data_IF_201965370994
#
_entry.id   IF_201965370994
#
_cell.length_a   1.000
_cell.length_b   1.000
_cell.length_c   1.000
_cell.angle_alpha   90.00
_cell.angle_beta   90.00
_cell.angle_gamma   90.00
#
_symmetry.space_group_name_H-M   'P 1'
#
loop_
_entity.id
_entity.type
_entity.pdbx_description
1 polymer ?
#
# COMPACT_ATOMS: atom_id res chain seq x y z
N UNK A 1 7.94 10.64 -9.52
CA UNK A 1 9.25 10.64 -10.05
C UNK A 1 10.28 10.40 -9.45
N UNK A 2 11.60 9.71 -10.27
CA UNK A 2 12.48 9.20 -9.68
C UNK A 2 13.58 9.86 -9.43
N UNK A 3 13.83 11.34 -10.01
CA UNK A 3 14.45 12.51 -9.48
C UNK A 3 14.26 13.17 -8.25
N UNK A 4 13.14 13.10 -7.74
CA UNK A 4 12.82 13.63 -6.30
C UNK A 4 12.46 12.28 -5.28
N UNK A 5 13.20 11.35 -5.49
CA UNK A 5 13.27 9.96 -4.75
C UNK A 5 14.59 10.21 -4.21
N UNK A 6 15.39 10.34 -5.32
CA UNK A 6 17.26 10.44 -5.24
C UNK A 6 17.30 11.82 -3.99
N UNK A 7 17.11 13.12 -4.46
CA UNK A 7 16.87 13.82 -3.43
C UNK A 7 17.30 14.08 -1.74
N UNK A 8 16.16 12.87 -0.82
CA UNK A 8 16.09 13.12 -0.08
C UNK A 8 16.73 11.87 1.11
N UNK A 9 16.90 10.83 0.32
CA UNK A 9 17.87 9.75 1.01
C UNK A 9 16.59 8.69 2.04
N UNK A 10 15.45 9.31 1.93
CA UNK A 10 14.53 9.25 3.08
C UNK A 10 13.03 7.74 2.34
N UNK A 11 13.49 7.10 2.10
CA UNK A 11 12.21 5.76 1.43
C UNK A 11 10.75 6.15 2.14
N UNK A 12 11.16 5.95 3.28
CA UNK A 12 9.95 5.64 4.27
C UNK A 12 9.07 6.75 4.41
N UNK A 13 9.04 7.99 4.36
CA UNK A 13 7.87 9.13 3.74
C UNK A 13 7.28 8.91 2.75
N UNK A 14 8.32 8.82 1.45
CA UNK A 14 7.52 8.68 0.30
C UNK A 14 6.47 7.33 0.39
N UNK A 15 7.10 6.03 0.78
CA UNK A 15 6.15 4.85 0.91
C UNK A 15 4.57 5.42 2.31
N UNK A 16 5.13 5.83 3.04
CA UNK A 16 4.26 6.51 4.11
C UNK A 16 3.01 7.96 3.02
N UNK A 17 3.25 8.34 2.89
CA UNK A 17 2.64 9.57 1.27
C UNK A 17 1.97 8.58 0.88
N UNK A 18 2.36 7.40 -0.10
CA UNK A 18 1.84 6.79 -0.85
C UNK A 18 0.73 5.83 -0.42
N UNK A 19 0.90 5.25 0.34
CA UNK A 19 -0.22 4.46 1.52
C UNK A 19 -0.99 5.38 2.17
N UNK A 20 -0.68 6.96 2.52
CA UNK A 20 -1.86 7.54 3.14
C UNK A 20 -2.63 7.84 1.61
N UNK A 21 -2.37 8.79 0.67
CA UNK A 21 -3.03 9.12 -0.38
C UNK A 21 -3.56 7.71 -1.13
N UNK A 22 -3.06 6.17 -1.05
CA UNK A 22 -4.07 5.35 -1.09
C UNK A 22 -5.10 5.46 -0.91
N UNK A 23 -5.15 5.18 0.93
CA UNK A 23 -6.22 5.30 1.90
C UNK A 23 -7.20 6.15 1.99
N UNK A 24 -6.85 7.37 1.57
CA UNK A 24 -7.91 8.49 1.22
C UNK A 24 -8.37 8.63 -0.53
N UNK A 25 -7.42 7.95 -1.37
CA UNK A 25 -8.36 7.58 -2.44
C UNK A 25 -9.79 6.52 -1.69
N UNK A 26 -9.22 5.55 -1.74
CA UNK A 26 -9.97 4.21 -1.41
C UNK A 26 -10.91 4.50 -0.25
N UNK A 27 -10.93 5.51 0.88
CA UNK A 27 -12.35 6.42 1.49
C UNK A 27 -13.11 6.66 0.97
N UNK A 28 -12.64 7.54 -0.41
CA UNK A 28 -13.46 8.08 -1.72
C UNK A 28 -13.82 7.28 -2.09
N UNK A 29 -13.32 6.52 -2.87
CA UNK A 29 -14.05 5.24 -3.41
C UNK A 29 -15.45 4.53 -3.03
N UNK A 30 -15.34 4.52 -1.19
CA UNK A 30 -16.01 3.62 -0.55
C UNK A 30 -17.39 4.47 -0.24
N UNK A 31 -17.22 6.00 -0.28
CA UNK A 31 -18.25 6.85 0.07
C UNK A 31 -18.69 7.66 -0.51
N UNK A 32 -18.16 7.76 -1.91
CA UNK A 32 -18.37 8.61 -3.06
C UNK A 32 -19.94 8.74 -3.33
N UNK A 33 -20.82 9.24 -2.87
CA UNK A 33 -22.07 9.54 -3.39
C UNK A 33 -22.56 10.17 -4.92
N UNK A 34 -21.01 10.96 -5.49
CA UNK A 34 -21.45 11.29 -6.96
C UNK A 34 -20.31 11.30 -7.81
N UNK A 35 -20.40 10.63 -9.38
CA UNK A 35 -19.65 9.92 -9.87
C UNK A 35 -18.08 10.76 -10.48
N UNK A 36 -18.65 12.15 -10.47
CA UNK A 36 -17.12 13.36 -10.81
C UNK A 36 -16.53 12.71 -9.62
N UNK A 37 -17.25 12.18 -7.86
CA UNK A 37 -15.90 12.65 -6.36
C UNK A 37 -15.06 11.08 -6.83
N UNK A 38 -15.90 10.23 -7.66
CA UNK A 38 -15.72 8.99 -7.81
C UNK A 38 -14.71 7.98 -8.36
N UNK A 39 -14.73 9.37 -9.96
CA UNK A 39 -13.67 9.35 -11.03
C UNK A 39 -12.38 9.89 -9.88
N UNK A 40 -12.19 11.11 -9.67
CA UNK A 40 -11.35 11.64 -8.86
C UNK A 40 -10.81 10.74 -7.48
N UNK A 41 -11.32 10.12 -6.86
CA UNK A 41 -11.45 9.31 -6.23
C UNK A 41 -10.43 7.98 -6.39
N UNK A 42 -10.83 7.53 -7.54
CA UNK A 42 -10.32 6.45 -8.12
C UNK A 42 -9.01 6.82 -8.81
N UNK A 43 -9.48 7.79 -9.80
CA UNK A 43 -7.33 8.23 -10.33
C UNK A 43 -6.89 8.45 -9.22
N UNK A 44 -6.87 8.90 -7.96
CA UNK A 44 -5.96 9.31 -6.59
C UNK A 44 -5.42 8.07 -6.16
N UNK A 45 -6.53 7.09 -5.70
CA UNK A 45 -6.31 5.69 -5.42
C UNK A 45 -5.16 4.86 -6.45
N UNK A 46 -5.46 5.12 -7.91
CA UNK A 46 -4.64 4.44 -9.22
C UNK A 46 -3.25 4.88 -8.53
N UNK A 47 -3.52 6.09 -8.60
CA UNK A 47 -1.90 6.79 -8.91
C UNK A 47 -1.38 6.44 -7.61
N UNK A 48 -1.64 6.62 -6.68
CA UNK A 48 -1.09 6.43 -5.17
C UNK A 48 -0.39 4.82 -5.09
N UNK A 49 -1.32 4.02 -5.23
CA UNK A 49 -1.43 2.68 -5.14
C UNK A 49 -0.13 2.00 -6.71
N UNK A 50 -0.52 2.74 -7.50
CA UNK A 50 0.95 2.18 -8.67
C UNK A 50 2.10 2.49 -8.17
N UNK A 51 2.47 4.37 -7.49
CA UNK A 51 3.53 4.20 -7.30
C UNK A 51 4.26 4.03 -6.26
N UNK A 52 3.20 2.90 -4.67
CA UNK A 52 4.00 1.97 -4.15
C UNK A 52 4.51 1.38 -4.18
N UNK A 53 3.92 0.63 -5.55
CA UNK A 53 4.84 -0.43 -5.85
C UNK A 53 6.39 -1.01 -6.25
N UNK A 54 6.74 -0.16 -6.90
CA UNK A 54 8.10 0.17 -7.37
C UNK A 54 9.22 0.51 -6.07
N UNK A 55 8.32 1.54 -5.37
CA UNK A 55 9.05 1.68 -4.16
C UNK A 55 9.11 0.80 -3.08
N UNK A 56 7.66 -0.32 -2.96
CA UNK A 56 8.06 -1.41 -2.08
C UNK A 56 9.08 -2.28 -2.32
N UNK A 57 8.88 -2.32 -3.41
CA UNK A 57 10.44 -3.65 -3.94
C UNK A 57 11.54 -2.90 -4.00
N UNK A 58 11.64 -1.83 -4.35
CA UNK A 58 13.46 -1.11 -3.65
C UNK A 58 13.62 -1.07 -2.26
N UNK A 59 12.95 -0.78 -1.41
CA UNK A 59 12.86 -1.06 -0.15
C UNK A 59 13.05 -2.70 0.60
N UNK A 60 12.25 -3.42 0.00
CA UNK A 60 12.67 -4.73 0.04
C UNK A 60 13.87 -5.55 -0.11
N UNK A 61 14.07 -5.23 -1.25
CA UNK A 61 15.74 -5.25 -2.12
C UNK A 61 16.26 -4.91 -0.79
N UNK A 62 16.25 -3.43 -0.60
CA UNK A 62 17.63 -3.13 0.86
C UNK A 62 17.34 -3.26 2.01
N UNK A 63 16.37 -3.72 2.45
CA UNK A 63 16.35 -4.49 4.11
C UNK A 63 16.92 -5.69 4.18
N UNK A 64 16.96 -6.53 2.85
CA UNK A 64 17.11 -7.84 2.99
C UNK A 64 18.34 -8.45 2.13
N UNK A 65 19.59 -6.86 2.13
CA UNK A 65 20.61 -7.27 1.63
C UNK A 65 21.18 -7.67 2.91
N UNK A 66 22.28 -9.15 1.89
CA UNK A 66 23.30 -9.13 0.85
C UNK A 66 21.41 -10.33 -0.02
N UNK A 67 20.61 -10.94 0.17
CA UNK A 67 20.10 -11.54 -0.49
C UNK A 67 19.29 -11.25 -2.06
N UNK A 68 19.75 -12.17 -2.74
CA UNK A 68 19.59 -11.55 -4.48
C UNK A 68 18.15 -10.90 -4.58
N UNK A 69 18.00 -9.97 -5.24
CA UNK A 69 16.59 -9.07 -5.28
C UNK A 69 15.28 -9.64 -5.97
N UNK A 70 15.67 -11.15 -6.66
CA UNK A 70 14.87 -11.93 -7.33
C UNK A 70 14.41 -12.74 -5.82
N UNK A 71 15.01 -12.69 -5.24
CA UNK A 71 13.89 -13.74 -4.05
C UNK A 71 13.41 -12.60 -3.29
N UNK A 72 13.87 -11.30 -2.96
CA UNK A 72 12.96 -10.48 -2.04
C UNK A 72 12.14 -9.89 -3.00
N UNK A 73 11.64 -9.79 -4.07
CA UNK A 73 10.98 -9.82 -4.93
C UNK A 73 9.94 -10.70 -4.90
N UNK A 74 10.28 -12.00 -5.04
CA UNK A 74 10.15 -13.14 -4.90
C UNK A 74 8.91 -13.41 -3.56
N UNK A 75 9.33 -13.14 -2.52
CA UNK A 75 9.02 -13.02 -1.48
C UNK A 75 7.98 -12.35 -1.18
N UNK A 76 8.27 -10.79 -1.41
CA UNK A 76 7.40 -9.87 -1.63
C UNK A 76 5.81 -10.16 -2.12
N UNK A 77 6.13 -10.43 -3.18
CA UNK A 77 5.00 -10.60 -4.32
C UNK A 77 4.38 -12.12 -3.43
N UNK A 78 4.87 -13.20 -3.03
CA UNK A 78 4.27 -14.16 -2.66
C UNK A 78 3.67 -14.26 -1.03
N UNK A 79 3.60 -13.26 -0.29
CA UNK A 79 3.24 -12.67 0.52
C UNK A 79 1.89 -11.77 -0.02
N UNK A 80 1.98 -11.03 -1.15
CA UNK A 80 0.97 -10.00 -1.56
C UNK A 80 -0.25 -11.09 -2.25
N UNK A 81 0.27 -12.43 -2.72
CA UNK A 81 -0.67 -13.40 -3.26
C UNK A 81 -1.69 -13.78 -2.14
N UNK A 82 -0.72 -14.41 -0.90
CA UNK A 82 -1.56 -14.92 0.04
C UNK A 82 -2.64 -13.91 0.99
N UNK A 83 -2.16 -12.96 1.09
CA UNK A 83 -2.88 -11.65 1.71
C UNK A 83 -4.17 -11.26 0.94
N UNK A 84 -3.92 -11.14 -0.62
CA UNK A 84 -4.69 -11.11 -1.30
C UNK A 84 -5.81 -12.32 -1.77
N UNK A 85 -5.80 -13.63 -1.58
CA UNK A 85 -6.23 -14.49 -1.47
C UNK A 85 -6.95 -14.63 -0.40
N UNK A 86 -6.45 -14.68 1.56
CA UNK A 86 -6.84 -14.40 2.28
C UNK A 86 -8.29 -13.53 2.22
N UNK A 87 -7.87 -12.44 1.33
CA UNK A 87 -8.95 -11.29 1.70
C UNK A 87 -9.95 -11.64 0.94
N UNK A 88 -9.89 -12.40 -0.36
CA UNK A 88 -10.92 -12.45 -0.92
C UNK A 88 -12.24 -13.76 -0.14
N UNK A 89 -11.15 -14.49 0.23
CA UNK A 89 -11.86 -15.02 1.05
C UNK A 89 -12.67 -14.88 2.48
N UNK A 90 -12.23 -13.79 2.67
CA UNK A 90 -12.74 -12.79 3.81
C UNK A 90 -14.07 -12.61 3.52
N UNK A 91 -13.69 -11.45 2.51
CA UNK A 91 -15.17 -10.72 1.55
C UNK A 91 -16.54 -11.42 1.67
N UNK A 92 -15.94 -12.62 1.29
CA UNK A 92 -17.10 -13.70 1.17
C UNK A 92 -17.58 -13.83 2.56
N UNK A 93 -17.11 -14.05 3.40
CA UNK A 93 -17.77 -14.47 4.92
C UNK A 93 -18.39 -13.40 5.61
N UNK A 94 -17.94 -12.19 5.14
CA UNK A 94 -18.09 -10.55 5.49
C UNK A 94 -19.12 -9.80 4.43
N UNK A 95 -19.55 -10.27 3.23
CA UNK A 95 -21.09 -10.20 2.63
C UNK A 95 -22.20 -9.84 3.31
N UNK A 96 -22.40 -8.83 3.44
CA UNK A 96 -24.11 -9.04 4.21
C UNK A 96 -25.14 -10.03 3.94
N UNK A 97 -25.26 -11.05 3.74
CA UNK A 97 -26.57 -11.89 3.09
C UNK A 97 -27.51 -11.25 2.51
N UNK A 98 -28.41 -10.08 3.29
CA UNK A 98 -29.12 -9.60 3.12
C UNK A 98 -29.66 -8.74 2.73
N UNK A 99 -28.29 -7.97 1.88
CA UNK A 99 -28.62 -6.85 1.10
C UNK A 99 -27.36 -6.61 0.14
N UNK A 100 -26.18 -7.70 -0.31
CA UNK A 100 -24.94 -7.89 -0.73
C UNK A 100 -24.49 -7.01 -0.75
N UNK A 101 -24.01 -5.77 0.51
CA UNK A 101 -23.55 -4.39 0.60
C UNK A 101 -22.22 -4.80 0.72
N UNK A 102 -21.08 -4.27 -0.09
CA UNK A 102 -19.75 -4.82 -0.45
C UNK A 102 -19.10 -3.36 1.27
N UNK A 103 -19.67 -2.95 1.51
CA UNK A 103 -19.24 -1.65 2.31
C UNK A 103 -18.66 -2.22 3.01
N UNK A 104 -19.00 -3.27 3.92
CA UNK A 104 -18.24 -4.06 5.22
C UNK A 104 -16.79 -4.24 4.95
N UNK A 105 -16.59 -5.17 3.64
CA UNK A 105 -15.34 -5.77 3.07
C UNK A 105 -14.31 -4.31 2.53
N UNK A 106 -15.33 -3.38 2.26
CA UNK A 106 -14.55 -1.92 1.89
C UNK A 106 -13.86 -1.32 3.49
N UNK A 107 -14.69 -1.41 4.23
CA UNK A 107 -14.78 -0.73 5.56
C UNK A 107 -13.17 -1.41 6.34
N UNK A 108 -13.31 -2.95 6.13
CA UNK A 108 -11.98 -3.91 6.68
C UNK A 108 -10.83 -3.02 5.65
N UNK A 109 -10.97 -3.09 5.05
CA UNK A 109 -9.89 -2.71 3.76
C UNK A 109 -8.94 -1.60 4.01
N UNK A 110 -10.13 -0.87 4.56
CA UNK A 110 -9.51 0.76 4.77
C UNK A 110 -8.99 1.04 6.25
N UNK A 111 -9.33 -0.26 7.12
CA UNK A 111 -8.66 -0.03 8.64
C UNK A 111 -7.62 -0.74 8.23
N UNK A 112 -7.45 -2.20 7.43
CA UNK A 112 -5.94 -2.12 6.67
C UNK A 112 -5.00 -1.73 6.55
N UNK A 113 -5.58 -0.52 5.58
CA UNK A 113 -4.62 0.44 5.03
C UNK A 113 -4.15 1.42 6.14
N UNK A 114 -5.19 1.72 6.76
CA UNK A 114 -4.56 2.41 8.21
C UNK A 114 -3.45 2.09 9.22
N UNK A 115 -3.60 0.75 9.44
CA UNK A 115 -2.78 -0.12 10.16
C UNK A 115 -1.77 0.02 9.43
N UNK A 116 -1.59 -0.37 7.96
CA UNK A 116 -0.22 -0.42 6.98
C UNK A 116 0.45 1.05 7.22
N UNK A 117 -0.18 2.32 7.07
CA UNK A 117 0.07 3.69 7.31
C UNK A 117 0.56 3.55 8.78
N UNK A 118 0.27 3.11 10.07
CA UNK A 118 1.03 3.19 11.32
C UNK A 118 1.93 2.60 11.22
N UNK A 119 1.89 0.82 10.30
CA UNK A 119 3.25 0.11 10.52
C UNK A 119 4.20 0.57 9.53
N UNK A 120 4.07 1.73 8.17
CA UNK A 120 4.97 2.16 7.77
C UNK A 120 5.65 3.51 8.63
N UNK A 121 4.93 3.82 9.79
CA UNK A 121 5.36 5.35 10.15
C UNK A 121 6.26 4.29 11.39
N UNK A 122 5.99 3.34 11.83
CA UNK A 122 6.89 2.34 12.78
C UNK A 122 8.52 1.78 12.20
N UNK A 123 8.01 1.39 10.75
CA UNK A 123 9.30 1.14 10.24
C UNK A 123 10.54 1.90 10.51
N UNK A 124 12.05 0.83 10.58
CA UNK A 124 13.25 1.33 10.83
C UNK A 124 13.62 2.21 9.74
N UNK A 125 14.39 3.15 9.49
CA UNK A 125 14.87 3.39 8.62
C UNK A 125 16.02 2.66 8.15
N UNK A 126 15.90 2.79 6.53
CA UNK A 126 16.92 2.05 6.20
C UNK A 126 18.67 2.34 6.36
N UNK A 127 18.93 1.72 6.97
CA UNK A 127 20.42 2.03 7.57
C UNK A 127 21.45 2.11 6.75
N UNK A 128 21.03 1.95 5.08
CA UNK A 128 22.56 1.32 4.08
C UNK A 128 23.28 3.43 4.30
N UNK A 129 22.38 4.18 4.14
CA UNK A 129 22.85 5.52 3.71
C UNK A 129 23.30 6.05 4.80
N UNK A 130 23.67 5.74 6.04
CA UNK A 130 24.38 5.78 7.39
C UNK A 130 26.20 5.27 7.05
N UNK A 131 26.52 4.64 6.63
CA UNK A 131 27.29 3.57 6.10
C UNK A 131 28.96 4.69 5.49
N UNK A 132 27.78 5.92 4.66
CA UNK A 132 28.65 6.23 3.74
C UNK A 132 29.01 7.99 4.01
N UNK A 133 29.16 8.18 5.61
CA UNK A 133 29.57 9.32 6.18
C UNK A 133 31.07 8.94 7.16
#
# INVERSE_FOLDING_TARGET
VPTLSDHYLKRKPFIVAAIVGATLGLVGVTYAAGYGLLLVSAFVLGFFLLSAGPLGFQYGAEITYPAPEGTSNGLLLLMGQISGIAFILGMDTFKSPETGSMTLPLAILIVLMVLAVLLGACLKESTALTAEN
#
